data_IF_516364666741
#
_entry.id   IF_516364666741
#
_cell.length_a   1.000
_cell.length_b   1.000
_cell.length_c   1.000
_cell.angle_alpha   90.00
_cell.angle_beta   90.00
_cell.angle_gamma   90.00
#
_symmetry.space_group_name_H-M   'P 1'
#
loop_
_entity.id
_entity.type
_entity.pdbx_description
1 polymer ?
#
# COMPACT_ATOMS: atom_id res chain seq x y z
N UNK A 1 -0.74 38.29 10.12
CA UNK A 1 -0.41 36.74 9.13
C UNK A 1 -1.43 37.26 8.75
N UNK A 2 -1.66 37.12 7.50
CA UNK A 2 -3.66 36.75 6.48
C UNK A 2 -4.23 36.30 6.85
N UNK A 3 -5.84 36.20 7.07
CA UNK A 3 -6.71 35.42 7.21
C UNK A 3 -6.92 34.41 5.96
N UNK A 4 -5.94 34.14 5.39
CA UNK A 4 -5.92 33.40 4.10
C UNK A 4 -4.76 31.63 4.43
N UNK A 5 -3.86 32.38 5.32
CA UNK A 5 -2.87 31.12 5.94
C UNK A 5 -3.34 30.55 7.15
N UNK A 6 -4.22 31.15 8.17
CA UNK A 6 -4.58 30.36 8.96
C UNK A 6 -5.61 29.49 8.60
N UNK A 7 -6.63 30.12 7.58
CA UNK A 7 -7.61 28.85 7.26
C UNK A 7 -6.72 27.61 6.32
N UNK A 8 -5.65 27.87 5.93
CA UNK A 8 -4.93 26.84 5.35
C UNK A 8 -4.19 25.85 6.27
N UNK A 9 -3.86 26.76 7.74
CA UNK A 9 -3.14 26.11 8.40
C UNK A 9 -4.11 24.94 9.50
N UNK A 10 -5.18 26.00 9.48
CA UNK A 10 -6.26 25.02 10.10
C UNK A 10 -7.24 23.81 8.77
N UNK A 11 -7.01 23.92 7.79
CA UNK A 11 -7.49 22.85 6.72
C UNK A 11 -6.27 21.61 6.89
N UNK A 12 -5.08 22.19 6.90
CA UNK A 12 -3.96 20.96 7.00
C UNK A 12 -4.27 19.83 8.60
N UNK A 13 -4.21 20.81 9.37
CA UNK A 13 -4.64 20.46 10.76
C UNK A 13 -5.46 19.49 11.07
N UNK A 14 -6.75 19.88 10.59
CA UNK A 14 -7.83 18.90 10.88
C UNK A 14 -8.90 19.43 9.18
N UNK A 15 -8.15 18.53 8.56
CA UNK A 15 -9.22 18.18 6.79
C UNK A 15 -10.55 17.83 7.06
N UNK A 16 -11.33 17.49 7.80
CA UNK A 16 -12.32 17.23 7.98
C UNK A 16 -13.63 18.23 9.11
N UNK A 17 -12.59 18.99 9.84
CA UNK A 17 -13.32 19.73 10.81
C UNK A 17 -14.77 20.31 10.69
N UNK A 18 -15.26 20.05 9.15
CA UNK A 18 -16.77 20.09 8.86
C UNK A 18 -17.37 19.23 9.42
N UNK A 19 -17.16 17.83 9.51
CA UNK A 19 -18.03 16.71 9.85
C UNK A 19 -18.02 16.31 11.42
N UNK A 20 -17.23 17.36 12.19
CA UNK A 20 -17.29 16.85 13.80
C UNK A 20 -18.66 17.56 14.13
N UNK A 21 -19.30 17.01 15.30
CA UNK A 21 -20.68 17.62 15.25
C UNK A 21 -19.77 18.62 16.76
N UNK A 22 -21.43 19.14 17.09
CA UNK A 22 -20.76 20.90 17.58
C UNK A 22 -21.19 20.68 19.34
N UNK A 23 -21.14 21.06 19.89
CA UNK A 23 -20.79 20.24 21.19
C UNK A 23 -22.25 20.83 22.30
N UNK A 24 -22.67 22.50 21.04
CA UNK A 24 -24.25 23.13 21.32
C UNK A 24 -24.70 22.65 20.64
N UNK A 25 -25.26 21.78 19.79
CA UNK A 25 -26.27 21.09 18.93
C UNK A 25 -26.96 20.41 19.89
N UNK A 26 -28.36 20.55 20.59
CA UNK A 26 -28.95 19.25 21.32
C UNK A 26 -29.64 18.29 20.90
N UNK A 27 -29.75 18.33 19.16
CA UNK A 27 -30.48 17.44 18.34
C UNK A 27 -29.05 16.71 17.57
N UNK A 28 -27.91 16.75 17.85
CA UNK A 28 -27.09 16.25 16.76
C UNK A 28 -27.08 14.73 17.31
N UNK A 29 -27.64 13.68 16.55
CA UNK A 29 -27.23 12.56 16.49
C UNK A 29 -25.83 12.67 16.15
N UNK A 30 -24.76 11.88 16.83
CA UNK A 30 -23.44 11.51 16.60
C UNK A 30 -23.12 9.99 16.58
N UNK A 31 -21.59 9.95 15.64
CA UNK A 31 -21.33 9.04 15.07
C UNK A 31 -19.83 8.83 16.14
N UNK A 32 -19.46 7.51 16.93
CA UNK A 32 -18.57 7.88 17.89
C UNK A 32 -17.24 7.15 17.35
N UNK A 33 -16.23 7.26 17.64
CA UNK A 33 -15.02 6.22 17.36
C UNK A 33 -15.39 4.77 17.90
N UNK A 34 -14.96 3.99 17.22
CA UNK A 34 -14.78 2.46 17.56
C UNK A 34 -13.65 2.06 18.45
N UNK A 35 -13.00 3.13 18.77
CA UNK A 35 -11.76 2.80 19.51
C UNK A 35 -11.38 4.46 20.21
N UNK A 36 -11.47 4.66 21.35
CA UNK A 36 -10.85 5.79 22.07
C UNK A 36 -9.96 5.87 22.70
N UNK A 37 -9.60 7.09 23.08
CA UNK A 37 -8.17 7.29 24.00
C UNK A 37 -7.73 6.48 25.00
N UNK A 38 -9.05 5.82 25.76
CA UNK A 38 -8.34 4.73 26.48
C UNK A 38 -8.51 3.03 26.50
N UNK A 39 -9.51 2.84 24.99
CA UNK A 39 -9.88 1.18 24.55
C UNK A 39 -8.25 1.54 23.87
N UNK A 40 -7.64 -0.44 24.40
CA UNK A 40 -6.67 -0.58 23.75
C UNK A 40 -7.27 -1.21 22.48
N UNK A 41 -6.00 -1.87 21.53
CA UNK A 41 -6.57 -2.47 20.64
C UNK A 41 -4.87 -3.52 20.07
N UNK A 42 -5.01 -4.39 19.81
CA UNK A 42 -3.95 -5.65 18.73
C UNK A 42 -4.09 -4.82 17.43
N UNK A 43 -2.66 -5.09 16.86
CA UNK A 43 -2.87 -5.13 15.25
C UNK A 43 -2.13 -6.76 14.55
N UNK A 44 -3.21 -7.29 14.13
CA UNK A 44 -3.07 -8.51 13.28
C UNK A 44 -2.20 -8.25 11.83
N UNK A 45 -1.23 -8.87 11.75
CA UNK A 45 -0.41 -8.85 9.91
C UNK A 45 -0.58 -9.70 9.39
N UNK A 46 -1.00 -10.17 8.63
CA UNK A 46 -0.65 -11.03 7.45
C UNK A 46 0.30 -10.54 6.51
N UNK A 47 0.88 -11.57 5.94
CA UNK A 47 1.74 -11.75 4.92
C UNK A 47 0.98 -12.36 3.85
N UNK A 48 1.08 -11.97 2.16
CA UNK A 48 0.38 -13.05 1.65
C UNK A 48 1.26 -12.78 0.04
N UNK A 49 1.26 -14.32 -0.50
CA UNK A 49 1.94 -14.17 -1.57
C UNK A 49 1.06 -14.96 -2.81
N UNK A 50 0.80 -14.02 -3.97
CA UNK A 50 0.11 -14.56 -5.58
C UNK A 50 0.40 -15.40 -5.59
N UNK A 51 -0.56 -16.74 -5.90
CA UNK A 51 -0.38 -17.98 -6.41
C UNK A 51 0.72 -17.91 -7.68
N UNK A 52 1.19 -18.87 -8.27
CA UNK A 52 1.95 -18.80 -10.02
C UNK A 52 0.38 -18.83 -10.57
N UNK A 53 0.90 -18.61 -11.64
CA UNK A 53 -0.33 -18.63 -13.16
C UNK A 53 -0.89 -19.70 -13.50
N UNK A 54 -0.35 -20.88 -13.02
CA UNK A 54 -0.83 -22.02 -12.69
C UNK A 54 -1.97 -22.84 -12.84
N UNK A 55 -1.49 -22.12 -10.89
CA UNK A 55 -2.25 -22.44 -9.77
C UNK A 55 -3.61 -21.61 -10.27
N UNK A 56 -3.39 -20.20 -10.02
CA UNK A 56 -4.42 -19.31 -10.36
C UNK A 56 -5.55 -19.83 -11.30
N UNK A 57 -5.03 -20.26 -12.53
CA UNK A 57 -5.75 -20.76 -13.79
C UNK A 57 -6.36 -21.85 -13.25
N UNK A 58 -5.62 -22.88 -12.59
CA UNK A 58 -6.44 -24.05 -12.00
C UNK A 58 -7.83 -23.96 -11.05
N UNK A 59 -6.97 -22.84 -10.00
CA UNK A 59 -8.31 -22.36 -9.22
C UNK A 59 -9.57 -21.54 -9.28
N UNK A 60 -9.41 -20.99 -10.78
CA UNK A 60 -10.62 -19.57 -11.66
C UNK A 60 -11.19 -21.08 -11.84
N UNK A 61 -10.44 -22.17 -12.58
CA UNK A 61 -11.57 -22.83 -13.73
C UNK A 61 -12.35 -23.79 -12.79
N UNK A 62 -11.68 -23.80 -11.48
CA UNK A 62 -12.78 -24.81 -10.45
C UNK A 62 -13.48 -23.83 -9.95
N UNK A 63 -13.87 -22.40 -9.47
CA UNK A 63 -14.42 -21.69 -9.27
C UNK A 63 -16.17 -22.28 -9.72
N UNK A 64 -17.08 -22.68 -8.69
CA UNK A 64 -18.67 -22.62 -9.19
C UNK A 64 -19.08 -21.55 -10.05
N UNK A 65 -19.18 -22.03 -11.45
CA UNK A 65 -19.73 -21.09 -11.98
C UNK A 65 -20.83 -20.81 -11.83
N UNK A 66 -21.94 -20.44 -10.78
CA UNK A 66 -23.04 -20.12 -9.88
C UNK A 66 -23.99 -19.84 -11.70
N UNK A 67 -24.54 -20.45 -11.84
CA UNK A 67 -25.24 -20.23 -13.20
C UNK A 67 -26.53 -19.01 -12.89
N UNK A 68 -27.17 -18.46 -11.97
CA UNK A 68 -27.74 -17.39 -11.39
C UNK A 68 -27.99 -16.01 -11.21
N UNK A 69 -26.63 -15.69 -12.05
CA UNK A 69 -26.77 -14.25 -11.88
C UNK A 69 -26.75 -13.97 -13.54
N UNK A 70 -27.89 -13.02 -13.72
CA UNK A 70 -27.84 -12.48 -15.21
C UNK A 70 -26.79 -11.41 -15.78
N UNK A 71 -25.86 -11.33 -14.96
CA UNK A 71 -24.76 -10.79 -15.47
C UNK A 71 -24.13 -11.21 -17.55
N UNK A 72 -23.55 -10.01 -17.73
CA UNK A 72 -23.63 -10.19 -18.72
C UNK A 72 -22.19 -11.24 -19.09
N UNK A 73 -21.91 -11.98 -20.37
CA UNK A 73 -20.25 -13.15 -20.31
C UNK A 73 -19.15 -12.38 -20.26
N UNK A 74 -19.15 -10.76 -20.55
CA UNK A 74 -18.23 -9.45 -20.30
C UNK A 74 -17.94 -9.56 -18.89
N UNK A 75 -18.86 -8.86 -18.14
CA UNK A 75 -18.53 -8.48 -16.74
C UNK A 75 -18.55 -9.91 -15.88
N UNK A 76 -19.06 -11.18 -16.37
CA UNK A 76 -18.61 -12.29 -15.41
C UNK A 76 -16.75 -12.44 -15.67
N UNK A 77 -16.45 -11.70 -16.98
CA UNK A 77 -14.99 -12.65 -17.38
C UNK A 77 -14.12 -11.65 -16.72
N UNK A 78 -14.70 -10.43 -16.64
CA UNK A 78 -14.28 -9.37 -15.76
C UNK A 78 -13.76 -9.41 -14.33
N UNK A 79 -15.01 -9.83 -13.96
CA UNK A 79 -14.99 -10.35 -12.44
C UNK A 79 -14.09 -11.49 -12.34
N UNK A 80 -13.77 -12.29 -12.90
CA UNK A 80 -12.93 -13.64 -12.79
C UNK A 80 -11.69 -12.68 -13.15
N UNK A 81 -11.23 -11.98 -13.92
CA UNK A 81 -10.14 -11.29 -14.76
C UNK A 81 -9.40 -10.51 -13.35
N UNK A 82 -10.50 -9.89 -12.31
CA UNK A 82 -10.18 -8.78 -11.73
C UNK A 82 -9.96 -10.11 -9.89
N UNK A 83 -9.95 -11.30 -9.86
CA UNK A 83 -9.85 -12.31 -8.61
C UNK A 83 -8.60 -12.57 -8.80
N UNK A 84 -7.86 -12.75 -7.45
CA UNK A 84 -6.83 -13.10 -7.52
C UNK A 84 -6.34 -13.98 -6.39
N UNK A 85 -5.76 -14.58 -6.71
CA UNK A 85 -5.69 -16.40 -5.70
C UNK A 85 -4.06 -15.94 -4.80
N UNK A 86 -4.61 -15.74 -3.55
CA UNK A 86 -3.26 -14.88 -2.44
C UNK A 86 -3.18 -16.45 -1.43
N UNK A 87 -1.90 -17.07 -1.09
CA UNK A 87 -1.41 -17.95 -0.18
C UNK A 87 -0.76 -16.95 0.92
N UNK A 88 -1.32 -17.00 1.92
CA UNK A 88 -0.88 -17.32 3.71
C UNK A 88 0.47 -17.29 3.83
N UNK A 89 1.48 -16.74 3.62
CA UNK A 89 2.63 -16.76 4.54
C UNK A 89 2.67 -16.75 6.18
N UNK A 90 2.11 -15.95 6.44
CA UNK A 90 2.09 -15.40 7.86
C UNK A 90 0.55 -14.95 8.35
N UNK A 91 0.41 -15.33 9.12
CA UNK A 91 -1.09 -14.62 10.03
C UNK A 91 -1.23 -14.65 11.07
N UNK A 92 -0.50 -13.76 12.09
CA UNK A 92 -0.72 -13.68 13.89
C UNK A 92 -1.03 -12.29 14.40
N UNK A 93 -1.38 -11.96 15.27
CA UNK A 93 -1.27 -10.56 16.51
C UNK A 93 -0.05 -10.17 16.65
N UNK A 94 0.76 -9.32 16.33
CA UNK A 94 1.85 -8.74 16.12
C UNK A 94 2.04 -7.83 17.32
N UNK A 95 1.35 -6.98 17.45
CA UNK A 95 0.99 -5.66 18.14
C UNK A 95 0.10 -5.76 19.45
N UNK A 96 0.30 -5.42 20.40
CA UNK A 96 -0.87 -6.15 21.24
C UNK A 96 -1.05 -5.12 22.79
N UNK A 97 -2.33 -4.73 23.07
CA UNK A 97 -2.63 -3.83 23.87
C UNK A 97 -2.16 -2.45 23.64
N UNK A 98 -2.15 -1.67 22.20
CA UNK A 98 -2.08 -0.72 21.70
C UNK A 98 -2.51 0.63 22.19
N UNK A 99 -2.27 1.77 22.53
CA UNK A 99 -2.98 2.59 22.36
C UNK A 99 -2.60 3.85 21.26
N UNK A 100 -4.01 4.75 20.70
CA UNK A 100 -4.06 5.46 19.18
C UNK A 100 -2.63 6.17 20.06
N UNK A 101 -2.34 6.98 20.67
CA UNK A 101 -1.31 7.80 21.23
C UNK A 101 -0.32 6.54 21.64
N UNK A 102 0.15 5.85 21.52
CA UNK A 102 1.82 5.14 21.59
C UNK A 102 2.81 5.51 20.13
N UNK A 103 3.77 5.72 20.08
CA UNK A 103 5.13 5.56 19.30
C UNK A 103 5.86 4.87 19.04
N UNK A 104 6.08 4.65 17.88
CA UNK A 104 7.28 4.06 17.50
C UNK A 104 7.74 2.92 18.39
N UNK A 105 6.37 1.63 18.90
CA UNK A 105 6.71 0.80 18.82
C UNK A 105 6.87 -0.37 17.36
N UNK A 106 7.92 -1.51 17.45
CA UNK A 106 8.52 -1.93 16.44
C UNK A 106 8.19 -3.67 16.92
N UNK A 107 8.11 -4.19 16.03
CA UNK A 107 7.66 -5.44 16.06
C UNK A 107 8.63 -6.31 15.18
N UNK A 108 9.42 -7.58 14.75
CA UNK A 108 9.63 -8.05 14.03
C UNK A 108 9.11 -9.36 13.24
N UNK A 109 8.61 -9.81 12.19
CA UNK A 109 7.95 -10.79 11.52
C UNK A 109 8.52 -11.99 10.65
N UNK A 110 9.26 -12.68 10.99
CA UNK A 110 9.54 -13.82 10.47
C UNK A 110 8.82 -15.01 9.30
N UNK A 111 9.24 -14.54 8.19
CA UNK A 111 8.86 -15.82 7.32
C UNK A 111 9.44 -16.43 6.10
N UNK A 112 8.74 -17.74 5.69
CA UNK A 112 9.69 -18.24 4.38
C UNK A 112 9.54 -17.99 3.13
N UNK A 113 9.73 -17.29 2.55
CA UNK A 113 9.68 -17.07 1.65
C UNK A 113 9.64 -18.25 0.01
N UNK A 114 8.98 -18.53 -0.35
CA UNK A 114 8.99 -19.52 -1.85
C UNK A 114 9.78 -18.98 -2.84
N UNK A 115 10.77 -18.85 -3.44
CA UNK A 115 11.79 -17.66 -4.70
C UNK A 115 10.97 -18.12 -6.08
N UNK A 116 10.29 -19.88 -6.09
CA UNK A 116 9.95 -19.71 -7.27
C UNK A 116 8.12 -18.90 -7.98
N UNK A 117 8.06 -18.18 -7.50
CA UNK A 117 6.70 -17.04 -8.19
C UNK A 117 7.51 -15.95 -8.67
N UNK A 118 8.99 -15.94 -8.13
CA UNK A 118 9.60 -14.34 -8.59
C UNK A 118 10.44 -14.73 -10.11
N UNK A 119 10.44 -15.56 -10.34
CA UNK A 119 10.59 -16.89 -11.67
C UNK A 119 10.26 -16.26 -12.94
N UNK A 120 8.55 -16.07 -12.17
CA UNK A 120 7.17 -15.63 -13.27
C UNK A 120 7.66 -13.66 -14.17
N UNK A 121 7.59 -13.84 -15.26
CA UNK A 121 7.63 -12.71 -16.20
C UNK A 121 6.56 -11.72 -16.18
N UNK A 122 5.04 -12.17 -15.61
CA UNK A 122 4.34 -10.99 -15.25
C UNK A 122 4.10 -11.13 -13.53
N UNK A 123 5.22 -10.06 -13.04
CA UNK A 123 5.29 -10.10 -11.42
C UNK A 123 5.01 -8.91 -11.19
N UNK A 124 3.99 -8.11 -10.15
CA UNK A 124 3.12 -7.27 -9.91
C UNK A 124 4.09 -6.68 -8.26
N UNK A 125 4.18 -5.36 -8.25
CA UNK A 125 4.06 -5.03 -7.06
C UNK A 125 2.83 -5.60 -5.81
N UNK A 126 1.70 -6.31 -5.89
CA UNK A 126 1.55 -6.98 -5.30
C UNK A 126 1.51 -8.12 -4.95
N UNK A 127 1.82 -8.59 -5.72
CA UNK A 127 2.43 -10.53 -6.01
C UNK A 127 2.93 -10.50 -4.82
N UNK A 128 3.52 -9.70 -3.68
CA UNK A 128 4.10 -10.00 -1.82
C UNK A 128 3.89 -8.70 -1.57
N UNK A 129 2.38 -8.95 -0.49
CA UNK A 129 2.38 -7.69 0.20
C UNK A 129 1.71 -8.40 1.55
N UNK A 130 1.53 -7.26 2.71
CA UNK A 130 1.78 -7.29 3.71
C UNK A 130 0.24 -6.65 4.26
N UNK A 131 -0.50 -7.07 5.17
CA UNK A 131 -1.55 -6.48 5.32
C UNK A 131 -1.39 -6.32 6.92
N UNK A 132 -2.42 -5.34 7.46
CA UNK A 132 -2.67 -4.43 8.83
C UNK A 132 -4.28 -4.62 9.25
N UNK A 133 -4.57 -4.89 10.15
CA UNK A 133 -5.98 -5.35 10.72
C UNK A 133 -6.28 -4.99 12.26
N UNK A 134 -7.00 -3.68 12.49
CA UNK A 134 -6.69 -3.41 13.96
C UNK A 134 -8.00 -3.96 14.46
N UNK A 135 -8.14 -4.67 16.27
CA UNK A 135 -8.43 -5.46 16.23
C UNK A 135 -9.01 -5.09 17.95
N UNK A 136 -9.70 -4.44 18.14
CA UNK A 136 -10.53 -3.53 19.41
C UNK A 136 -10.14 -4.80 20.72
N UNK A 137 -9.61 -4.30 21.66
CA UNK A 137 -9.52 -5.13 23.19
C UNK A 137 -11.26 -5.53 23.29
N UNK A 138 -11.49 -6.42 24.02
CA UNK A 138 -12.66 -6.96 24.84
C UNK A 138 -12.76 -6.03 26.41
N UNK A 139 -13.96 -5.68 26.52
CA UNK A 139 -14.93 -5.21 25.78
C UNK A 139 -15.08 -4.12 24.93
N UNK A 140 -15.88 -4.38 24.00
CA UNK A 140 -15.40 -3.18 23.09
C UNK A 140 -16.84 -2.91 22.21
N UNK A 141 -17.06 -2.20 21.31
CA UNK A 141 -18.37 -1.21 21.02
C UNK A 141 -18.68 -2.59 19.98
N UNK A 142 -17.83 -3.28 19.42
CA UNK A 142 -18.19 -4.46 18.33
C UNK A 142 -18.59 -5.62 18.67
N UNK A 143 -18.45 -5.80 19.82
CA UNK A 143 -19.09 -7.21 20.78
C UNK A 143 -21.07 -6.62 20.52
N UNK A 144 -21.35 -5.65 20.27
CA UNK A 144 -22.70 -5.29 20.51
C UNK A 144 -23.12 -4.73 18.72
N UNK A 145 -21.69 -4.94 17.39
CA UNK A 145 -22.53 -5.01 16.28
C UNK A 145 -23.81 -5.80 15.69
N UNK A 146 -24.64 -5.50 14.97
CA UNK A 146 -25.65 -6.31 14.49
C UNK A 146 -25.13 -5.45 12.56
N UNK A 147 -24.07 -4.71 12.11
CA UNK A 147 -24.56 -4.03 11.05
C UNK A 147 -23.26 -3.64 10.52
N UNK A 148 -22.79 -3.16 9.42
CA UNK A 148 -21.82 -2.12 8.86
C UNK A 148 -22.25 -2.15 7.75
N UNK A 149 -21.46 -1.10 7.02
CA UNK A 149 -21.13 -0.93 5.86
C UNK A 149 -19.94 -0.05 5.61
N UNK A 150 -19.40 -0.47 4.04
CA UNK A 150 -17.63 -0.08 3.51
C UNK A 150 -18.35 0.78 2.50
N UNK A 151 -17.31 1.58 2.19
CA UNK A 151 -16.81 2.38 0.74
C UNK A 151 -16.45 1.65 -0.31
N UNK A 152 -16.18 0.12 0.21
CA UNK A 152 -15.54 -0.78 -0.73
C UNK A 152 -16.97 -0.98 -1.82
N UNK A 153 -16.93 -0.91 -2.90
CA UNK A 153 -17.92 -1.45 -3.87
C UNK A 153 -17.75 -2.91 -4.37
N UNK A 154 -19.15 -3.55 -4.03
CA UNK A 154 -19.62 -4.63 -3.85
C UNK A 154 -19.31 -5.57 -5.21
N UNK A 155 -19.26 -4.92 -6.28
CA UNK A 155 -18.70 -5.07 -7.75
C UNK A 155 -17.18 -5.93 -7.58
N UNK A 156 -16.36 -5.67 -7.05
CA UNK A 156 -14.72 -5.56 -6.95
C UNK A 156 -14.79 -6.59 -5.61
N UNK A 157 -14.15 -7.68 -5.64
CA UNK A 157 -13.81 -8.98 -4.87
C UNK A 157 -12.56 -7.88 -3.80
N UNK A 158 -12.53 -7.66 -2.54
CA UNK A 158 -11.55 -7.74 -1.66
C UNK A 158 -10.38 -8.79 -1.72
N UNK A 159 -9.12 -8.33 -1.33
CA UNK A 159 -7.96 -9.01 -1.25
C UNK A 159 -8.03 -9.19 0.58
N UNK A 160 -7.93 -10.35 0.70
CA UNK A 160 -8.16 -10.98 1.92
C UNK A 160 -6.83 -10.25 3.36
N UNK A 161 -7.15 -9.72 4.10
CA UNK A 161 -6.75 -9.04 5.03
C UNK A 161 -5.71 -9.69 6.31
N UNK A 162 -6.48 -11.16 6.88
CA UNK A 162 -6.29 -11.97 7.36
C UNK A 162 -6.22 -13.31 7.07
N UNK A 163 -5.85 -13.91 7.19
CA UNK A 163 -5.44 -15.98 6.90
C UNK A 163 -7.10 -16.11 7.72
N UNK A 164 -7.92 -17.33 7.04
CA UNK A 164 -8.99 -17.63 7.77
C UNK A 164 -8.42 -19.57 7.58
N UNK A 165 -8.29 -20.30 8.81
CA UNK A 165 -8.38 -19.86 10.47
C UNK A 165 -7.62 -18.77 10.59
N UNK A 166 -7.59 -17.55 11.56
CA UNK A 166 -6.82 -16.63 12.07
C UNK A 166 -6.41 -17.20 14.10
N UNK A 167 -5.10 -17.18 14.29
CA UNK A 167 -3.94 -17.16 13.22
C UNK A 167 -3.44 -18.48 12.31
N UNK A 168 -2.39 -18.10 11.24
CA UNK A 168 -2.60 -19.15 10.64
C UNK A 168 -2.43 -20.38 11.21
N UNK A 169 -2.51 -21.19 11.13
CA UNK A 169 -2.55 -22.87 11.32
C UNK A 169 -2.78 -22.93 12.69
N UNK A 170 -3.99 -22.16 12.95
CA UNK A 170 -5.34 -22.85 13.87
C UNK A 170 -5.88 -23.60 13.56
N UNK A 171 -6.17 -24.62 14.48
CA UNK A 171 -6.35 -26.22 14.78
C UNK A 171 -8.35 -25.87 14.35
N UNK A 172 -8.94 -24.15 14.81
CA UNK A 172 -10.06 -23.96 14.83
C UNK A 172 -10.93 -23.60 13.04
N UNK A 173 -10.54 -24.58 12.23
CA UNK A 173 -11.19 -24.46 10.58
C UNK A 173 -12.68 -24.31 10.78
N UNK A 174 -13.42 -24.77 12.45
CA UNK A 174 -15.07 -24.59 12.37
C UNK A 174 -15.37 -23.28 12.40
N UNK A 175 -14.66 -22.04 12.91
CA UNK A 175 -15.05 -20.77 13.45
C UNK A 175 -15.61 -19.94 11.83
N UNK A 176 -16.63 -20.14 11.28
CA UNK A 176 -17.18 -19.16 10.96
C UNK A 176 -16.76 -17.57 10.90
N UNK A 177 -16.29 -16.98 9.80
CA UNK A 177 -16.11 -15.56 9.97
C UNK A 177 -17.38 -15.18 10.78
N UNK A 178 -17.28 -14.14 11.63
CA UNK A 178 -18.07 -13.32 12.26
C UNK A 178 -18.37 -12.30 11.33
N UNK A 179 -19.84 -11.56 11.93
CA UNK A 179 -19.76 -10.09 11.65
C UNK A 179 -19.11 -9.01 11.66
N UNK A 180 -18.38 -8.96 13.10
CA UNK A 180 -17.71 -8.73 13.76
C UNK A 180 -15.78 -8.48 12.86
N UNK A 181 -15.69 -10.09 12.73
CA UNK A 181 -14.25 -10.16 11.66
C UNK A 181 -14.48 -9.71 10.37
N UNK A 182 -15.64 -9.77 10.02
CA UNK A 182 -15.55 -8.99 8.66
C UNK A 182 -15.86 -7.47 8.32
N UNK A 183 -16.37 -6.78 9.42
CA UNK A 183 -16.52 -5.16 10.00
C UNK A 183 -14.93 -4.44 10.37
N UNK A 184 -14.13 -5.19 10.99
CA UNK A 184 -12.73 -5.67 11.31
C UNK A 184 -11.68 -5.45 10.15
N UNK A 185 -12.02 -6.15 9.11
CA UNK A 185 -11.23 -6.68 7.93
C UNK A 185 -11.50 -5.24 6.79
N UNK A 186 -13.09 -4.81 7.31
CA UNK A 186 -13.28 -3.96 6.64
C UNK A 186 -12.88 -2.61 6.30
N UNK A 187 -11.77 -2.12 7.36
CA UNK A 187 -11.08 -0.84 7.43
C UNK A 187 -9.95 -1.03 7.41
N UNK A 188 -8.97 -2.45 7.38
CA UNK A 188 -7.48 -2.69 7.57
C UNK A 188 -7.01 -2.60 5.92
N UNK A 189 -5.69 -2.48 6.20
CA UNK A 189 -5.03 -1.86 4.76
C UNK A 189 -4.06 -3.23 4.64
N UNK A 190 -3.37 -2.43 3.22
CA UNK A 190 -2.31 -3.07 2.60
C UNK A 190 -1.04 -2.57 2.13
N UNK A 191 0.48 -3.03 2.50
CA UNK A 191 1.11 -2.78 1.11
C UNK A 191 1.95 -3.39 0.99
N UNK A 192 2.40 -3.35 -0.55
CA UNK A 192 3.84 -4.00 -1.34
C UNK A 192 4.82 -4.02 -0.63
N UNK A 193 5.18 -5.44 -0.16
CA UNK A 193 6.53 -5.95 0.11
C UNK A 193 7.43 -6.53 -0.88
N UNK A 194 7.45 -6.24 -2.00
CA UNK A 194 8.37 -6.27 -3.16
C UNK A 194 8.27 -4.99 -3.99
N UNK A 195 9.37 -4.80 -4.39
CA UNK A 195 10.00 -3.36 -5.23
C UNK A 195 10.95 -3.84 -6.50
N UNK A 196 10.52 -3.12 -7.50
CA UNK A 196 11.29 -3.60 -9.17
C UNK A 196 12.01 -2.34 -9.49
N UNK A 197 13.58 -3.10 -9.48
CA UNK A 197 14.92 -2.53 -9.34
C UNK A 197 15.68 -2.70 -10.79
N UNK A 198 15.57 -1.57 -11.48
CA UNK A 198 16.86 -2.06 -12.92
C UNK A 198 18.45 -2.42 -12.51
N UNK A 199 18.45 -3.81 -12.65
CA UNK A 199 20.57 -4.30 -12.40
C UNK A 199 20.77 -4.56 -13.96
N UNK A 200 22.30 -4.52 -13.82
CA UNK A 200 22.43 -4.40 -14.96
C UNK A 200 22.26 -6.37 -15.55
N UNK A 201 22.45 -6.31 -16.65
CA UNK A 201 22.06 -7.77 -16.78
C UNK A 201 23.47 -8.87 -16.99
N UNK A 202 23.63 -9.36 -16.47
CA UNK A 202 24.66 -10.27 -16.43
C UNK A 202 25.62 -10.91 -17.16
N UNK A 203 24.48 -11.36 -18.17
CA UNK A 203 24.28 -12.09 -19.56
C UNK A 203 25.67 -11.37 -20.14
N UNK A 204 25.50 -10.22 -20.39
CA UNK A 204 26.60 -9.27 -21.01
C UNK A 204 27.84 -9.49 -20.90
N UNK A 205 28.34 -9.86 -20.07
CA UNK A 205 30.13 -9.75 -19.95
C UNK A 205 30.88 -11.35 -19.45
N UNK A 206 30.55 -12.35 -20.17
CA UNK A 206 31.16 -13.78 -20.42
C UNK A 206 31.94 -13.26 -21.87
N UNK A 207 31.46 -12.48 -22.56
CA UNK A 207 31.89 -12.47 -23.87
C UNK A 207 33.32 -11.48 -23.89
N UNK A 208 33.80 -10.66 -23.36
CA UNK A 208 34.28 -10.15 -23.61
C UNK A 208 35.71 -9.84 -22.18
N UNK A 209 36.61 -10.82 -21.85
CA UNK A 209 37.31 -9.99 -20.62
C UNK A 209 38.26 -9.18 -21.65
N UNK A 210 38.26 -8.47 -22.64
CA UNK A 210 39.55 -8.02 -23.73
C UNK A 210 38.92 -6.58 -23.81
N UNK A 211 38.04 -5.94 -22.78
CA UNK A 211 37.61 -4.60 -23.19
C UNK A 211 37.13 -4.16 -21.84
N UNK A 212 37.53 -4.55 -20.78
CA UNK A 212 37.55 -3.81 -19.45
C UNK A 212 38.05 -2.97 -19.16
N UNK A 213 39.05 -2.10 -20.26
CA UNK A 213 39.93 -0.97 -19.98
C UNK A 213 39.70 0.35 -20.00
N UNK A 214 38.26 -0.12 -20.65
CA UNK A 214 37.87 1.22 -21.48
C UNK A 214 36.44 1.79 -20.28
N UNK A 215 37.11 3.36 -19.79
CA UNK A 215 36.19 3.90 -18.65
C UNK A 215 34.41 3.67 -19.09
N UNK A 216 33.78 2.86 -18.37
CA UNK A 216 32.51 2.81 -18.43
C UNK A 216 32.00 4.05 -18.34
N UNK A 217 31.21 4.85 -19.32
CA UNK A 217 30.33 6.10 -19.25
C UNK A 217 29.37 6.33 -18.37
N UNK A 218 29.40 6.44 -17.16
CA UNK A 218 28.36 7.11 -16.13
C UNK A 218 27.37 7.47 -16.60
N UNK A 219 26.29 6.47 -16.21
CA UNK A 219 24.83 6.83 -16.78
C UNK A 219 24.48 8.72 -17.02
N UNK A 220 24.73 9.16 -17.53
CA UNK A 220 24.48 10.44 -17.46
C UNK A 220 23.48 11.27 -18.56
N UNK A 221 24.28 9.90 -20.03
CA UNK A 221 23.79 10.60 -21.36
C UNK A 221 22.46 9.50 -21.46
N UNK A 222 21.27 9.54 -21.04
CA UNK A 222 20.23 8.91 -21.78
C UNK A 222 19.65 9.86 -22.80
N UNK A 223 20.02 9.64 -24.01
CA UNK A 223 19.22 10.18 -25.07
C UNK A 223 18.27 9.68 -24.69
N UNK A 224 16.98 10.28 -24.80
CA UNK A 224 15.40 9.87 -24.88
C UNK A 224 15.90 10.30 -26.17
N UNK A 225 16.17 9.84 -27.27
CA UNK A 225 15.67 9.89 -28.86
C UNK A 225 13.78 9.83 -29.07
N UNK A 226 12.80 10.69 -28.46
CA UNK A 226 12.01 10.91 -29.19
C UNK A 226 11.68 11.55 -30.50
N UNK A 227 11.96 10.64 -31.69
CA UNK A 227 11.91 11.17 -32.49
C UNK A 227 10.71 11.86 -33.25
N UNK A 228 11.32 13.46 -33.28
CA UNK A 228 10.41 14.60 -33.68
C UNK A 228 9.98 14.80 -35.01
N UNK A 229 9.22 14.17 -35.16
CA UNK A 229 8.43 14.11 -36.69
C UNK A 229 6.87 14.67 -36.83
N UNK A 230 6.67 15.83 -36.19
CA UNK A 230 5.44 16.59 -37.08
C UNK A 230 5.27 17.68 -36.01
N UNK A 231 5.30 18.77 -36.77
CA UNK A 231 4.71 20.40 -37.24
C UNK A 231 3.07 19.80 -36.45
N UNK A 232 2.86 20.14 -35.09
CA UNK A 232 1.91 21.13 -35.09
C UNK A 232 1.72 21.52 -33.15
N UNK A 233 1.51 22.75 -33.72
CA UNK A 233 1.94 23.60 -32.50
C UNK A 233 0.46 24.12 -31.44
N UNK A 234 0.27 23.39 -30.61
CA UNK A 234 -0.91 23.07 -29.29
C UNK A 234 0.30 22.99 -27.97
N UNK A 235 0.21 23.95 -27.11
CA UNK A 235 1.31 24.66 -25.85
C UNK A 235 0.90 22.83 -24.77
N UNK A 236 2.11 22.65 -24.27
CA UNK A 236 1.94 21.69 -23.30
C UNK A 236 1.46 22.33 -22.10
N UNK A 237 0.44 22.04 -21.77
CA UNK A 237 -0.57 22.02 -20.53
C UNK A 237 0.02 21.11 -19.56
N UNK A 238 1.10 21.35 -18.79
CA UNK A 238 1.41 20.68 -17.95
C UNK A 238 0.56 20.08 -16.70
N UNK A 239 -0.15 19.17 -17.77
CA UNK A 239 -0.65 17.92 -16.46
C UNK A 239 0.15 17.02 -16.16
N UNK A 240 -0.08 17.42 -14.82
CA UNK A 240 0.62 16.45 -13.87
C UNK A 240 0.23 15.30 -13.84
N UNK A 241 1.25 14.35 -14.55
CA UNK A 241 0.56 12.96 -15.41
C UNK A 241 0.27 11.81 -13.70
N UNK A 242 -0.18 12.16 -13.05
CA UNK A 242 -1.37 11.21 -12.24
C UNK A 242 -2.10 9.87 -12.67
N UNK A 243 -1.30 9.39 -14.16
CA UNK A 243 -1.33 8.50 -15.10
C UNK A 243 -1.14 7.06 -14.36
N UNK A 244 -2.77 6.85 -13.68
CA UNK A 244 -2.36 5.23 -12.71
C UNK A 244 -2.80 3.64 -14.12
N UNK A 245 -2.03 4.26 -14.97
CA UNK A 245 -1.92 2.73 -15.76
C UNK A 245 -1.29 1.69 -15.50
N UNK A 246 -1.75 0.11 -15.90
CA UNK A 246 -1.35 -1.05 -15.56
C UNK A 246 0.09 -1.48 -15.97
N UNK A 247 0.44 -0.51 -16.57
CA UNK A 247 1.89 -0.23 -17.16
C UNK A 247 2.87 -0.15 -15.76
N UNK A 248 2.52 0.75 -14.85
CA UNK A 248 2.84 0.74 -13.41
C UNK A 248 3.00 -0.44 -12.22
N UNK A 249 2.07 -1.73 -12.84
CA UNK A 249 2.05 -2.93 -11.76
C UNK A 249 3.09 -3.73 -12.52
N UNK A 250 3.01 -4.07 -13.61
CA UNK A 250 3.57 -4.83 -14.52
C UNK A 250 4.79 -3.96 -15.21
N UNK A 251 6.46 -4.35 -14.17
CA UNK A 251 7.34 -3.53 -14.96
C UNK A 251 8.14 -3.91 -16.65
N UNK A 252 7.79 -3.83 -17.87
CA UNK A 252 7.79 -3.95 -18.69
C UNK A 252 9.33 -4.23 -18.92
N UNK A 253 10.05 -4.78 -19.70
CA UNK A 253 11.38 -4.80 -19.88
C UNK A 253 12.16 -3.69 -20.72
N UNK A 254 13.04 -2.80 -20.26
CA UNK A 254 13.77 -1.78 -20.59
C UNK A 254 14.86 -1.82 -22.31
N UNK A 255 14.44 -1.45 -23.45
CA UNK A 255 15.53 -2.19 -23.94
C UNK A 255 17.01 -0.71 -24.03
N UNK A 256 18.08 -0.99 -23.78
CA UNK A 256 18.81 -0.29 -23.53
C UNK A 256 20.45 -0.55 -24.30
N UNK A 257 20.72 0.48 -25.08
CA UNK A 257 21.92 0.34 -26.08
C UNK A 257 22.98 -0.14 -25.20
N UNK A 258 23.71 -0.90 -25.58
CA UNK A 258 25.29 -1.36 -24.58
C UNK A 258 26.19 -1.17 -25.69
N UNK A 259 26.33 -1.33 -26.93
CA UNK A 259 27.77 -0.76 -27.80
C UNK A 259 26.92 -0.96 -29.02
N UNK A 260 27.79 -0.41 -30.14
CA UNK A 260 27.80 -0.73 -31.59
C UNK A 260 28.21 -2.42 -32.17
N UNK A 261 27.96 -3.11 -32.89
CA UNK A 261 28.72 -4.01 -33.26
C UNK A 261 29.73 -3.88 -34.80
N UNK A 262 30.61 -4.78 -34.57
CA UNK A 262 31.56 -3.90 -35.76
C UNK A 262 30.90 -3.35 -37.18
N UNK A 263 29.67 -3.42 -37.42
CA UNK A 263 29.14 -2.81 -38.32
C UNK A 263 28.32 -1.53 -38.09
N UNK A 264 28.58 -0.96 -36.71
CA UNK A 264 28.16 0.12 -36.26
C UNK A 264 26.24 0.43 -35.97
N UNK A 265 25.54 -0.93 -35.86
CA UNK A 265 24.33 -1.30 -35.85
C UNK A 265 24.27 -1.48 -33.59
N UNK A 266 23.28 -0.46 -33.11
CA UNK A 266 23.47 -0.65 -31.66
C UNK A 266 22.72 -2.19 -31.37
N UNK A 267 23.72 -2.72 -30.65
CA UNK A 267 23.10 -3.64 -29.42
C UNK A 267 22.48 -3.34 -28.31
N UNK A 268 21.41 -4.00 -28.14
CA UNK A 268 20.73 -4.15 -27.19
C UNK A 268 20.39 -4.66 -26.50
N UNK A 269 20.76 -4.58 -24.61
CA UNK A 269 19.91 -5.69 -24.05
C UNK A 269 18.83 -4.76 -23.58
N UNK A 270 18.00 -6.33 -22.78
CA UNK A 270 16.85 -6.26 -22.20
C UNK A 270 17.24 -5.72 -20.37
N UNK A 271 16.88 -5.04 -20.17
CA UNK A 271 16.79 -4.80 -18.50
C UNK A 271 15.81 -5.57 -18.14
N UNK A 272 15.09 -6.30 -17.34
CA UNK A 272 14.21 -7.02 -16.72
C UNK A 272 14.32 -6.67 -15.22
N UNK A 273 13.65 -5.63 -15.02
CA UNK A 273 13.81 -5.05 -13.65
C UNK A 273 13.63 -6.09 -12.55
N UNK A 274 14.77 -6.21 -11.04
CA UNK A 274 15.02 -7.55 -10.63
C UNK A 274 14.12 -7.31 -9.23
N UNK A 275 13.42 -8.34 -8.97
CA UNK A 275 12.32 -8.15 -7.78
C UNK A 275 13.09 -7.83 -6.68
N UNK A 276 12.94 -7.19 -5.54
CA UNK A 276 13.48 -7.03 -4.12
C UNK A 276 12.59 -6.94 -2.50
N UNK A 277 12.59 -7.41 -1.88
CA UNK A 277 11.86 -7.80 -0.78
C UNK A 277 11.76 -6.78 0.04
N UNK A 278 10.78 -5.97 0.51
CA UNK A 278 10.96 -4.66 1.49
C UNK A 278 10.76 -5.63 2.90
N UNK A 279 12.02 -5.32 3.90
CA UNK A 279 11.97 -5.86 5.15
C UNK A 279 11.88 -4.35 6.09
N UNK A 280 11.24 -3.05 5.68
CA UNK A 280 10.62 -2.53 6.50
C UNK A 280 9.25 -1.73 6.23
N UNK A 281 8.56 -1.52 7.14
CA UNK A 281 7.20 -0.82 6.69
C UNK A 281 6.96 0.27 8.07
N UNK A 282 6.61 0.97 7.70
CA UNK A 282 5.66 2.25 8.65
C UNK A 282 3.91 1.95 8.84
N UNK A 283 3.47 2.03 9.68
CA UNK A 283 1.87 1.48 9.90
C UNK A 283 1.65 2.83 10.98
N UNK A 284 0.82 3.52 10.06
CA UNK A 284 -0.10 4.62 11.17
C UNK A 284 -1.06 4.31 11.17
N UNK A 285 -1.58 5.04 12.58
CA UNK A 285 -3.12 4.80 12.78
C UNK A 285 -3.73 6.41 13.17
N UNK A 286 -4.60 6.69 12.87
CA UNK A 286 -5.06 8.05 12.86
C UNK A 286 -5.81 8.60 14.36
N UNK A 287 -4.92 9.09 14.98
CA UNK A 287 -5.68 9.50 16.64
C UNK A 287 -6.63 10.58 16.07
N UNK A 288 -7.99 10.38 16.07
CA UNK A 288 -9.38 10.51 16.29
C UNK A 288 -10.12 9.80 17.10
N UNK A 289 -10.64 10.84 18.01
CA UNK A 289 -11.79 10.27 19.05
C UNK A 289 -12.38 10.77 19.29
N UNK A 290 -13.26 12.16 18.71
CA UNK A 290 -14.14 13.22 18.46
C UNK A 290 -15.07 12.67 17.72
N UNK A 291 -16.38 12.65 18.18
CA UNK A 291 -17.76 12.40 17.66
C UNK A 291 -17.60 13.50 16.09
N UNK A 292 -18.48 12.64 15.14
CA UNK A 292 -18.65 13.49 14.06
C UNK A 292 -20.32 13.36 14.29
N UNK A 293 -21.08 14.52 13.46
CA UNK A 293 -22.43 14.31 13.08
C UNK A 293 -22.64 13.81 12.28
N UNK A 294 -23.57 12.75 12.66
CA UNK A 294 -24.43 11.67 11.66
C UNK A 294 -24.77 11.92 10.66
N UNK A 295 -25.59 13.31 10.40
CA UNK A 295 -25.60 13.47 9.04
C UNK A 295 -25.19 13.44 8.47
N UNK A 296 -23.74 14.80 8.44
CA UNK A 296 -22.58 15.17 7.44
C UNK A 296 -21.63 13.58 7.23
N UNK A 297 -21.53 12.75 8.07
CA UNK A 297 -20.99 11.80 8.69
C UNK A 297 -21.51 11.08 7.02
N UNK A 298 -22.68 10.22 7.33
CA UNK A 298 -23.64 9.41 6.39
C UNK A 298 -23.24 10.21 4.94
N UNK A 299 -23.56 11.76 4.39
CA UNK A 299 -23.30 12.28 3.44
C UNK A 299 -21.99 11.93 2.66
N UNK A 300 -21.09 12.26 3.58
CA UNK A 300 -19.57 11.83 3.59
C UNK A 300 -19.19 10.41 2.83
N UNK A 301 -19.80 9.46 3.59
CA UNK A 301 -19.91 8.00 3.34
C UNK A 301 -20.33 7.80 2.27
N UNK A 302 -21.69 8.03 1.57
CA UNK A 302 -22.36 7.90 0.87
C UNK A 302 -21.48 8.29 -0.48
N UNK A 303 -21.45 9.54 -0.31
CA UNK A 303 -20.22 9.93 -1.26
C UNK A 303 -19.24 9.34 -2.13
N UNK A 304 -18.39 9.06 -0.57
CA UNK A 304 -17.11 7.83 -1.04
C UNK A 304 -17.84 6.72 -1.76
N UNK A 305 -18.98 6.29 -1.07
CA UNK A 305 -19.29 4.94 -1.58
C UNK A 305 -19.68 4.80 -3.51
N UNK A 306 -19.87 6.34 -3.66
CA UNK A 306 -20.56 6.58 -4.90
C UNK A 306 -19.09 6.49 -5.97
N UNK A 307 -18.31 7.38 -5.68
CA UNK A 307 -16.64 7.54 -6.16
C UNK A 307 -15.82 7.02 -5.81
N UNK A 308 -15.66 6.05 -5.15
CA UNK A 308 -14.34 5.11 -4.57
C UNK A 308 -14.56 3.71 -5.44
N UNK A 309 -13.00 3.78 -6.05
CA UNK A 309 -12.48 2.75 -7.08
C UNK A 309 -12.41 3.12 -8.49
N UNK A 310 -13.35 4.60 -8.43
CA UNK A 310 -13.67 4.89 -9.96
C UNK A 310 -12.83 6.29 -10.33
N UNK A 311 -12.77 5.90 -11.81
CA UNK A 311 -11.88 7.22 -12.58
C UNK A 311 -13.26 7.79 -13.46
N UNK A 312 -13.39 8.81 -12.84
CA UNK A 312 -13.99 10.13 -13.88
C UNK A 312 -14.30 9.02 -15.66
N UNK A 313 -15.20 9.05 -16.20
CA UNK A 313 -15.87 8.41 -17.25
C UNK A 313 -15.89 6.71 -17.04
N UNK A 314 -14.91 6.16 -16.18
CA UNK A 314 -15.41 4.88 -16.16
C UNK A 314 -16.88 4.03 -15.65
N UNK A 315 -17.31 3.61 -16.21
CA UNK A 315 -18.36 2.94 -16.09
C UNK A 315 -18.59 2.15 -14.36
N UNK A 316 -17.36 1.15 -14.62
CA UNK A 316 -17.15 0.02 -13.56
C UNK A 316 -15.65 0.69 -12.40
N UNK A 317 -16.25 0.66 -11.09
CA UNK A 317 -14.99 -0.08 -10.32
C UNK A 317 -13.71 -0.37 -10.62
N UNK A 318 -12.69 -0.04 -10.32
CA UNK A 318 -11.80 -1.46 -10.51
C UNK A 318 -10.79 -1.54 -9.52
N UNK A 319 -10.07 -2.22 -8.98
CA UNK A 319 -9.35 -2.20 -7.79
C UNK A 319 -8.20 -1.31 -7.74
N UNK A 320 -7.71 -1.38 -8.89
CA UNK A 320 -6.18 -0.49 -9.55
C UNK A 320 -6.63 1.24 -9.25
N UNK A 321 -8.01 1.82 -9.10
CA UNK A 321 -8.10 2.96 -8.83
C UNK A 321 -9.05 3.13 -7.43
N UNK A 322 -8.63 2.14 -6.53
CA UNK A 322 -8.86 2.23 -4.76
C UNK A 322 -7.88 2.89 -4.13
N UNK A 323 -7.75 4.16 -4.46
CA UNK A 323 -6.84 5.11 -3.72
C UNK A 323 -6.57 5.47 -2.47
N UNK A 324 -6.78 4.76 -1.08
CA UNK A 324 -6.98 5.52 0.12
C UNK A 324 -6.02 6.29 0.34
N UNK A 325 -6.71 7.44 0.97
CA UNK A 325 -6.41 8.53 1.08
C UNK A 325 -6.64 9.07 2.52
N UNK A 326 -6.09 9.90 3.55
CA UNK A 326 -6.78 10.43 4.72
C UNK A 326 -7.79 11.80 4.63
N UNK A 327 -6.69 12.33 3.52
CA UNK A 327 -7.97 13.41 3.00
C UNK A 327 -9.11 12.96 2.31
N UNK A 328 -9.41 11.71 1.68
CA UNK A 328 -10.14 11.87 0.81
C UNK A 328 -11.32 10.41 1.14
N UNK A 329 -10.49 9.60 2.35
CA UNK A 329 -11.39 8.27 2.97
C UNK A 329 -11.97 8.91 4.35
N UNK A 330 -10.64 9.59 5.29
CA UNK A 330 -10.81 9.85 6.26
C UNK A 330 -11.44 8.93 6.90
N UNK A 331 -11.96 8.41 8.35
CA UNK A 331 -12.66 7.97 9.29
C UNK A 331 -14.11 7.56 8.88
N UNK A 332 -14.52 8.37 7.62
CA UNK A 332 -16.19 7.88 7.30
C UNK A 332 -16.25 6.61 5.89
N UNK A 333 -14.80 5.67 6.12
CA UNK A 333 -14.91 4.59 4.78
C UNK A 333 -15.73 2.99 5.15
N UNK A 334 -15.84 3.04 6.49
CA UNK A 334 -16.64 2.07 7.40
C UNK A 334 -17.25 2.74 8.24
N UNK A 335 -18.64 2.47 8.45
CA UNK A 335 -19.65 2.93 9.54
C UNK A 335 -20.61 1.62 10.06
N UNK A 336 -20.42 1.56 11.27
CA UNK A 336 -21.31 0.66 12.52
C UNK A 336 -22.08 0.97 12.98
N UNK A 337 -23.53 0.02 12.84
CA UNK A 337 -24.36 -0.02 13.40
C UNK A 337 -24.06 -0.80 15.11
N UNK A 338 -24.69 -0.61 16.12
CA UNK A 338 -24.43 -1.35 17.60
C UNK A 338 -25.81 -1.11 17.61
N UNK A 339 -26.27 -2.27 18.26
CA UNK A 339 -27.37 -2.40 19.45
C UNK A 339 -26.93 -2.67 20.99
N UNK A 340 -26.66 -1.83 21.79
CA UNK A 340 -26.35 -1.96 23.32
C UNK A 340 -27.75 -2.06 24.22
N UNK A 341 -27.75 -3.51 24.92
CA UNK A 341 -28.34 -3.42 25.67
C UNK A 341 -28.62 -1.96 27.02
N UNK A 342 -29.53 -1.75 27.17
CA UNK A 342 -29.75 -0.70 28.14
C UNK A 342 -30.90 -0.76 29.17
N UNK A 343 -31.30 -1.10 30.38
CA UNK A 343 -31.94 -1.16 31.62
C UNK A 343 -32.65 0.16 31.35
N UNK A 344 -34.29 0.11 31.05
CA UNK A 344 -34.53 1.52 30.84
C UNK A 344 -35.53 1.74 32.45
N UNK A 345 -35.40 2.29 33.21
CA UNK A 345 -35.32 2.59 34.16
C UNK A 345 -36.35 2.86 35.10
N UNK A 346 -37.72 2.89 34.05
CA UNK A 346 -39.01 3.02 34.46
C UNK A 346 -39.95 1.42 34.56
N UNK A 347 -39.64 0.61 33.50
CA UNK A 347 -40.12 -0.22 33.08
C UNK A 347 -39.25 -1.25 33.39
N UNK A 348 -38.32 -1.45 33.87
CA UNK A 348 -37.61 -2.41 34.18
C UNK A 348 -37.10 -3.65 32.65
N UNK A 349 -37.37 -3.01 31.55
CA UNK A 349 -37.37 -3.82 30.28
C UNK A 349 -35.75 -3.47 29.84
N UNK A 350 -35.40 -4.72 29.14
CA UNK A 350 -34.20 -4.59 28.10
C UNK A 350 -34.70 -3.71 27.00
N UNK A 351 -33.88 -2.52 26.79
CA UNK A 351 -34.15 -1.66 25.34
C UNK A 351 -33.30 -1.77 24.98
N UNK A 352 -32.80 -1.76 23.29
CA UNK A 352 -31.65 -1.90 22.44
C UNK A 352 -31.60 -0.05 22.19
N UNK A 353 -30.44 0.22 22.56
CA UNK A 353 -30.22 1.26 22.23
C UNK A 353 -29.59 1.71 20.87
N UNK A 354 -30.10 1.56 19.59
CA UNK A 354 -29.02 2.05 18.56
C UNK A 354 -28.16 3.12 18.60
N UNK A 355 -26.77 2.83 18.36
CA UNK A 355 -25.54 3.62 18.44
C UNK A 355 -24.86 3.72 17.13
N UNK A 356 -23.97 4.26 16.93
CA UNK A 356 -23.14 5.00 15.12
C UNK A 356 -21.39 4.42 15.67
N UNK A 357 -21.02 3.95 15.30
CA UNK A 357 -19.43 3.79 15.29
C UNK A 357 -18.81 3.93 14.23
N UNK A 358 -17.73 4.79 13.73
CA UNK A 358 -16.79 4.80 12.63
C UNK A 358 -14.76 4.33 12.85
N UNK A 359 -14.74 3.57 12.03
CA UNK A 359 -13.73 2.94 12.23
C UNK A 359 -12.72 3.76 12.32
N UNK A 360 -11.61 3.33 12.82
CA UNK A 360 -10.26 3.83 12.75
C UNK A 360 -9.64 4.18 11.37
N UNK A 361 -9.05 4.92 11.02
CA UNK A 361 -7.99 4.94 10.02
C UNK A 361 -6.85 4.83 9.72
N UNK A 362 -6.17 3.94 9.17
CA UNK A 362 -4.72 3.24 9.01
C UNK A 362 -4.42 3.53 7.93
N UNK A 363 -3.51 3.86 7.46
CA UNK A 363 -2.32 3.94 6.06
C UNK A 363 -0.85 3.07 6.38
N UNK A 364 -0.29 2.25 5.62
CA UNK A 364 0.82 2.46 5.67
C UNK A 364 1.96 3.36 5.05
N UNK A 365 2.86 3.78 5.69
CA UNK A 365 3.55 5.09 5.00
C UNK A 365 4.32 4.32 3.56
N UNK A 366 4.17 5.12 2.86
CA UNK A 366 4.80 4.48 1.56
C UNK A 366 5.90 5.76 1.30
N UNK A 367 6.81 4.73 1.07
CA UNK A 367 8.57 5.11 0.99
C UNK A 367 9.29 5.12 2.71
N UNK A 368 8.62 3.99 3.28
CA UNK A 368 9.15 3.97 4.68
C UNK A 368 10.18 3.08 4.49
N UNK A 369 10.51 2.15 3.78
CA UNK A 369 12.03 1.60 3.75
C UNK A 369 12.91 2.32 2.58
N UNK A 370 14.16 2.46 3.22
CA UNK A 370 15.38 2.86 2.52
C UNK A 370 16.05 1.61 1.67
N UNK A 371 17.20 2.24 1.30
CA UNK A 371 18.03 1.08 0.20
C UNK A 371 18.53 -0.18 1.33
N UNK A 372 18.98 0.16 2.66
CA UNK A 372 19.26 -1.09 3.27
C UNK A 372 18.17 -1.90 3.55
N UNK A 373 16.87 -1.24 3.63
CA UNK A 373 15.82 -2.08 3.99
C UNK A 373 15.00 -3.26 2.36
N UNK A 374 15.99 -3.31 1.79
CA UNK A 374 15.50 -3.99 0.43
C UNK A 374 16.67 -4.93 0.12
N UNK A 375 16.19 -6.53 0.13
CA UNK A 375 17.03 -7.79 -0.27
C UNK A 375 16.28 -8.19 -1.69
N UNK A 376 17.56 -8.51 -2.46
CA UNK A 376 17.38 -8.86 -3.50
C UNK A 376 16.43 -10.52 -3.53
N UNK A 377 15.66 -10.93 -4.12
CA UNK A 377 15.23 -12.24 -4.62
C UNK A 377 17.08 -13.13 -5.08
N UNK A 378 16.92 -14.15 -4.76
CA UNK A 378 17.79 -14.99 -5.71
C UNK A 378 17.36 -15.39 -6.62
N UNK A 379 16.61 -15.34 -7.36
CA UNK A 379 16.41 -15.44 -8.97
C UNK A 379 16.85 -14.77 -10.01
N UNK A 380 17.37 -15.55 -10.90
CA UNK A 380 17.81 -14.91 -12.20
C UNK A 380 16.27 -14.38 -13.52
N UNK A 381 16.11 -13.80 -13.46
CA UNK A 381 15.22 -13.50 -14.79
C UNK A 381 15.54 -13.29 -15.91
N UNK A 382 16.39 -13.19 -16.07
CA UNK A 382 17.66 -12.76 -17.31
C UNK A 382 17.48 -14.19 -17.71
N UNK A 383 17.09 -13.95 -19.54
CA UNK A 383 17.22 -15.41 -20.39
C UNK A 383 18.57 -15.22 -21.16
N UNK A 384 19.20 -16.11 -20.72
CA UNK A 384 20.59 -15.95 -21.10
C UNK A 384 20.99 -16.84 -22.39
N UNK A 385 20.00 -17.31 -23.22
CA UNK A 385 19.94 -17.90 -24.35
C UNK A 385 20.52 -16.84 -25.38
N UNK A 386 22.02 -16.76 -25.64
CA UNK A 386 22.46 -15.62 -26.60
C UNK A 386 22.02 -16.33 -27.69
N UNK A 387 21.81 -16.14 -28.92
CA UNK A 387 21.57 -16.51 -30.60
C UNK A 387 22.68 -16.57 -31.07
N UNK A 388 23.78 -17.84 -30.35
CA UNK A 388 25.05 -17.96 -31.18
C UNK A 388 24.41 -19.77 -31.54
N UNK A 389 24.55 -19.96 -32.28
CA UNK A 389 24.38 -21.51 -32.93
C UNK A 389 25.96 -22.43 -31.93
N UNK A 390 26.80 -21.66 -30.81
CA UNK A 390 27.80 -23.00 -30.31
C UNK A 390 26.83 -22.91 -29.56
N UNK A 391 26.86 -24.16 -29.12
CA UNK A 391 26.88 -24.75 -27.94
C UNK A 391 28.06 -24.58 -26.64
N UNK A 392 27.58 -23.41 -26.04
CA UNK A 392 28.02 -23.20 -24.65
C UNK A 392 27.79 -24.18 -23.91
N UNK A 393 29.27 -25.29 -23.03
CA UNK A 393 28.29 -26.25 -22.63
C UNK A 393 27.98 -26.10 -21.11
N UNK A 394 26.49 -26.23 -20.99
CA UNK A 394 25.84 -26.01 -19.64
C UNK A 394 26.51 -25.97 -18.26
N UNK A 395 27.63 -26.20 -18.16
CA UNK A 395 28.48 -26.67 -17.02
C UNK A 395 28.59 -25.71 -16.18
N UNK A 396 28.25 -24.57 -16.41
CA UNK A 396 28.49 -23.00 -15.68
C UNK A 396 27.24 -22.29 -15.05
N UNK A 397 25.83 -23.04 -15.47
CA UNK A 397 24.69 -22.31 -15.26
C UNK A 397 24.52 -22.28 -13.47
N UNK A 398 24.61 -21.37 -12.87
CA UNK A 398 24.54 -20.51 -11.37
C UNK A 398 23.83 -21.44 -10.87
N UNK A 399 24.42 -22.17 -9.60
CA UNK A 399 23.71 -22.62 -8.59
C UNK A 399 22.22 -22.66 -8.53
N UNK A 400 22.04 -24.14 -7.95
CA UNK A 400 20.23 -24.36 -7.97
C UNK A 400 19.77 -23.18 -7.32
N UNK A 401 18.73 -22.81 -7.78
CA UNK A 401 17.97 -21.03 -6.90
C UNK A 401 17.72 -22.00 -5.60
N UNK A 402 17.95 -21.39 -4.51
CA UNK A 402 17.34 -21.48 -3.33
C UNK A 402 15.66 -21.58 -3.31
N UNK A 403 15.06 -22.39 -2.87
CA UNK A 403 13.62 -22.81 -3.31
C UNK A 403 13.04 -21.72 -2.23
N UNK A 404 13.60 -21.44 -1.20
CA UNK A 404 12.93 -20.36 -0.08
C UNK A 404 14.39 -19.25 0.81
N UNK A 405 13.71 -18.72 0.94
CA UNK A 405 14.75 -16.99 1.57
C UNK A 405 13.73 -16.92 2.77
N UNK A 406 14.63 -16.72 3.96
CA UNK A 406 14.11 -16.48 5.34
C UNK A 406 13.97 -14.74 5.30
N UNK A 407 13.04 -14.11 5.39
CA UNK A 407 12.48 -12.65 5.52
C UNK A 407 12.36 -12.49 7.09
N UNK A 408 13.36 -11.34 7.95
CA UNK A 408 12.74 -10.88 8.71
C UNK A 408 12.09 -9.28 8.04
N UNK A 409 10.77 -9.42 8.48
CA UNK A 409 10.09 -7.72 8.00
C UNK A 409 9.80 -6.88 9.50
N UNK A 410 10.95 -5.99 9.34
CA UNK A 410 10.30 -5.01 10.53
C UNK A 410 9.07 -4.14 10.44
N UNK A 411 8.49 -3.96 10.94
CA UNK A 411 6.84 -3.07 11.40
C UNK A 411 7.35 -2.18 12.55
N UNK A 412 7.06 -1.34 12.30
CA UNK A 412 6.67 0.01 13.11
C UNK A 412 5.54 0.61 12.85
N UNK A 413 4.78 0.95 14.41
CA UNK A 413 3.66 1.11 14.58
C UNK A 413 3.76 2.62 15.31
N UNK A 414 2.95 3.42 14.70
CA UNK A 414 2.81 4.95 15.20
C UNK A 414 1.69 5.43 15.17
N UNK A 415 0.31 6.04 16.20
CA UNK A 415 -0.16 6.88 16.12
C UNK A 415 -0.41 8.32 15.61
N UNK A 416 -1.04 9.08 14.99
CA UNK A 416 -0.90 10.45 14.28
C UNK A 416 -2.02 11.39 14.75
N UNK A 417 -1.73 12.40 14.88
CA UNK A 417 -3.02 13.37 14.48
C UNK A 417 -3.18 13.32 12.61
N UNK A 418 -4.55 14.07 13.08
CA UNK A 418 -4.99 14.45 11.36
C UNK A 418 -4.44 15.16 10.37
N UNK A 419 -3.63 16.38 11.60
CA UNK A 419 -2.73 16.60 10.33
C UNK A 419 -1.04 16.36 10.33
N UNK A 420 -0.98 15.96 11.28
CA UNK A 420 0.72 15.11 10.84
C UNK A 420 0.39 14.00 10.12
N UNK A 421 -0.58 13.17 10.16
CA UNK A 421 -0.89 12.73 8.72
C UNK A 421 -0.92 13.11 7.32
N UNK A 422 -1.74 13.85 7.27
CA UNK A 422 -1.90 14.48 5.89
C UNK A 422 -0.48 15.66 5.58
N UNK A 423 0.03 16.25 6.79
CA UNK A 423 1.44 16.57 6.14
C UNK A 423 2.34 15.66 5.37
N UNK A 424 2.47 14.14 6.03
CA UNK A 424 3.45 12.98 5.93
C UNK A 424 2.92 12.72 4.66
N UNK A 425 1.94 12.42 4.19
CA UNK A 425 1.10 12.31 2.68
C UNK A 425 1.18 13.15 1.49
N UNK A 426 1.61 14.31 2.30
CA UNK A 426 1.90 15.42 0.94
C UNK A 426 3.85 15.39 0.73
N UNK A 427 4.18 15.13 1.65
CA UNK A 427 5.84 14.85 2.10
C UNK A 427 6.26 13.26 1.44
N UNK A 428 5.55 12.41 1.71
CA UNK A 428 5.81 11.35 1.35
C UNK A 428 5.33 10.99 -0.12
N UNK A 429 4.77 11.99 -0.64
CA UNK A 429 5.61 11.43 -2.46
C UNK A 429 6.54 11.89 -2.90
N UNK A 430 7.86 12.94 -2.34
CA UNK A 430 9.10 13.06 -2.28
C UNK A 430 9.74 11.50 -1.77
N UNK A 431 9.08 10.57 -3.05
CA UNK A 431 10.34 9.47 -2.56
C UNK A 431 11.76 9.60 -3.79
N UNK A 432 12.60 9.72 -2.97
CA UNK A 432 13.53 9.70 -4.23
C UNK A 432 13.84 8.38 -4.70
N UNK A 433 13.86 8.55 -5.94
CA UNK A 433 13.87 7.12 -7.08
C UNK A 433 15.62 6.23 -6.56
N UNK A 434 15.02 5.45 -5.99
CA UNK A 434 16.11 4.25 -5.92
C UNK A 434 17.32 3.95 -7.10
N UNK A 435 18.45 4.69 -7.32
CA UNK A 435 18.97 3.94 -8.61
C UNK A 435 19.87 2.71 -8.01
N UNK A 436 19.98 1.61 -8.05
CA UNK A 436 20.88 -0.13 -7.62
C UNK A 436 21.68 0.89 -7.92
N UNK A 437 22.79 1.48 -8.67
CA UNK A 437 23.55 1.34 -9.03
C UNK A 437 24.01 2.86 -8.40
N UNK A 438 24.23 2.60 -7.01
CA UNK A 438 24.56 3.78 -6.14
C UNK A 438 25.74 2.99 -5.40
N UNK A 439 26.82 3.91 -4.99
CA UNK A 439 27.86 3.68 -4.42
C UNK A 439 27.17 2.88 -2.68
N UNK A 440 28.48 2.83 -2.00
CA UNK A 440 27.90 2.33 -0.46
C UNK A 440 26.96 3.89 0.36
N UNK A 441 28.22 4.30 0.21
CA UNK A 441 28.00 6.27 0.35
C UNK A 441 26.32 6.55 0.02
N UNK A 442 26.02 6.61 -0.95
CA UNK A 442 24.59 7.22 -1.28
C UNK A 442 23.90 6.35 -1.15
N UNK A 443 23.98 4.84 -0.70
CA UNK A 443 23.15 3.61 -0.18
C UNK A 443 22.76 3.86 0.91
N UNK A 444 23.41 4.38 2.19
CA UNK A 444 23.74 5.08 3.32
C UNK A 444 22.87 6.08 3.31
N UNK A 445 23.11 6.89 2.56
CA UNK A 445 22.39 8.27 2.41
C UNK A 445 21.17 8.52 2.53
N UNK A 446 20.83 7.78 1.18
CA UNK A 446 19.41 7.29 0.88
C UNK A 446 18.73 6.80 1.98
N UNK A 447 19.39 5.71 2.42
CA UNK A 447 18.44 5.11 3.58
C UNK A 447 18.55 5.88 5.02
N UNK A 448 19.48 7.40 5.20
CA UNK A 448 19.07 7.53 6.27
C UNK A 448 18.54 9.05 6.42
N UNK A 449 18.47 9.29 4.74
CA UNK A 449 17.39 10.50 4.64
C UNK A 449 16.18 9.74 4.83
N UNK A 450 15.27 8.22 4.25
CA UNK A 450 14.42 7.30 4.69
C UNK A 450 13.96 7.43 5.96
N UNK A 451 15.00 7.04 6.97
CA UNK A 451 14.90 6.74 8.45
C UNK A 451 14.64 8.66 8.98
N UNK A 452 15.20 9.14 8.70
CA UNK A 452 14.64 10.72 8.82
C UNK A 452 13.32 11.22 8.49
N UNK A 453 13.35 11.14 7.58
CA UNK A 453 11.24 11.76 7.09
C UNK A 453 10.47 10.25 7.97
N UNK A 454 10.74 9.35 8.00
CA UNK A 454 9.98 8.03 8.71
C UNK A 454 9.90 8.94 10.51
N UNK A 455 10.92 9.11 10.95
CA UNK A 455 11.43 9.79 12.23
C UNK A 455 11.12 10.98 12.46
N UNK A 456 11.55 11.96 11.86
CA UNK A 456 11.43 13.52 12.34
C UNK A 456 10.21 13.83 11.92
N UNK A 457 9.34 13.48 10.78
CA UNK A 457 7.79 14.11 10.62
C UNK A 457 7.25 13.81 11.55
N UNK A 458 7.22 12.80 12.06
CA UNK A 458 6.37 12.51 13.17
C UNK A 458 6.41 13.28 14.43
N UNK A 459 7.92 13.66 14.77
CA UNK A 459 7.53 14.67 16.09
C UNK A 459 7.87 16.47 15.99
N UNK A 460 8.25 16.68 14.68
CA UNK A 460 8.75 17.91 14.26
C UNK A 460 7.18 18.78 14.21
N UNK A 461 6.04 18.11 13.97
CA UNK A 461 4.72 18.63 13.22
C UNK A 461 4.85 20.50 13.79
N UNK A 462 4.98 20.83 14.94
CA UNK A 462 5.37 22.20 15.14
C UNK A 462 6.41 23.06 14.88
N UNK A 463 7.47 22.75 15.07
CA UNK A 463 8.65 23.46 14.38
C UNK A 463 8.68 23.36 13.47
N UNK A 464 8.66 22.85 12.32
CA UNK A 464 8.15 23.53 10.89
C UNK A 464 7.09 24.46 10.67
N UNK A 465 6.34 24.70 11.48
CA UNK A 465 5.24 25.77 11.59
C UNK A 465 5.94 26.75 11.97
N UNK A 466 6.36 26.48 13.24
CA UNK A 466 7.27 27.91 13.61
C UNK A 466 8.29 28.51 12.61
N UNK A 467 9.13 27.64 11.68
CA UNK A 467 9.75 27.75 11.24
C UNK A 467 9.57 28.84 9.63
N UNK A 468 8.15 28.51 9.38
CA UNK A 468 7.27 29.16 8.52
C UNK A 468 6.47 30.41 9.41
N UNK A 469 6.26 30.52 10.37
CA UNK A 469 6.21 31.72 10.79
C UNK A 469 7.07 32.81 11.08
N UNK A 470 8.71 32.03 11.02
CA UNK A 470 9.58 33.29 11.08
C UNK A 470 10.02 34.09 9.77
N UNK A 471 9.32 35.30 9.53
CA UNK A 471 9.98 35.72 8.38
C UNK A 471 11.39 36.08 8.00
N UNK A 472 11.72 35.38 6.75
CA UNK A 472 12.81 35.61 6.08
C UNK A 472 13.60 36.61 6.67
N UNK A 473 14.16 37.18 7.54
CA UNK A 473 15.06 38.44 7.32
C UNK A 473 16.03 37.96 7.25
N UNK A 474 16.68 39.63 5.78
CA UNK A 474 17.66 38.80 4.75
C UNK A 474 19.21 38.26 5.47
N UNK A 475 19.44 37.43 5.13
CA UNK A 475 20.48 36.57 4.97
C UNK A 475 21.68 37.57 4.53
N UNK A 476 22.50 38.53 4.84
CA UNK A 476 23.32 39.07 4.75
C UNK A 476 24.40 38.64 4.69
N UNK A 477 24.96 37.97 3.08
CA UNK A 477 25.77 37.42 2.83
C UNK A 477 27.34 38.06 3.11
#
# INVERSE_FOLDING_TARGET
MSTGLYKAISKLRDPHLNLLANASSVDDQVIRPLVNEDQTFDIAVSVWLRARGEEEKIWKDSLPLNSASEDSADERERRLSEEILEVPLYSDIVFRGLHLSDRHITADVNFRLPTGKFLDQNLTVTDLRGSFVLIPSSPSPLDYLVNFSTSWPRSISRLPLRSWPFPLGSDDTSLARTLADEAVDSFGCSTPLVQFHEIYPRCAMSGSSALLDADIPTVGDVVNEDEDDSDDQSKPERVLKTHGDDKLLSVPARKIKIADNDQGQPIYAYTVPHPHIVTRSQLRVVEESRPFNLKAYNKAHKELQATYCRVAGSSYPSRKFCRRAYKSNGHWDTRMKLEIPQDDSDSGAKVNRTEWVYSPFMSPRQGSAGHLDLIPVPVSRENCTIAGNDTIPAANLPKQYEEYMNITWRISFSGRTPGKLTLGDVLGGISAGSLFNQTEYEKQQGHSRSEILSTRYGEMGLQVIDFMKTPIRDVEL
#
